data_IF_617106095909
#
_entry.id   IF_617106095909
#
_cell.length_a   1.000
_cell.length_b   1.000
_cell.length_c   1.000
_cell.angle_alpha   90.00
_cell.angle_beta   90.00
_cell.angle_gamma   90.00
#
_symmetry.space_group_name_H-M   'P 1'
#
loop_
_entity.id
_entity.type
_entity.pdbx_description
1 polymer ?
#
# COMPACT_ATOMS: atom_id res chain seq x y z
N UNK A 1 -7.37 23.81 -17.73
CA UNK A 1 -6.34 23.05 -17.42
C UNK A 1 -6.36 22.55 -16.29
N UNK A 2 -6.17 23.39 -15.15
CA UNK A 2 -5.70 23.37 -13.88
C UNK A 2 -6.96 22.01 -13.53
N UNK A 3 -7.81 22.35 -13.21
CA UNK A 3 -9.38 20.97 -12.94
C UNK A 3 -8.82 20.16 -13.41
N UNK A 4 -8.33 20.14 -14.89
CA UNK A 4 -8.29 18.32 -15.33
C UNK A 4 -7.06 17.23 -14.75
N UNK A 5 -6.17 18.34 -14.47
CA UNK A 5 -5.09 17.34 -14.07
C UNK A 5 -5.35 16.88 -12.62
N UNK A 6 -6.16 18.17 -11.68
CA UNK A 6 -6.29 17.53 -9.99
C UNK A 6 -7.27 16.24 -10.43
N UNK A 7 -8.47 16.38 -11.51
CA UNK A 7 -9.10 15.06 -11.63
C UNK A 7 -8.40 13.84 -11.55
N UNK A 8 -8.08 14.08 -12.67
CA UNK A 8 -7.03 13.18 -13.17
C UNK A 8 -5.91 12.30 -11.89
N UNK A 9 -5.12 12.97 -11.44
CA UNK A 9 -4.23 12.71 -9.90
C UNK A 9 -5.22 12.19 -8.37
N UNK A 10 -6.23 12.74 -8.85
CA UNK A 10 -7.44 12.73 -7.55
C UNK A 10 -8.18 11.00 -7.70
N UNK A 11 -8.57 10.51 -9.25
CA UNK A 11 -9.16 9.63 -9.44
C UNK A 11 -7.90 8.50 -9.44
N UNK A 12 -6.57 8.38 -10.06
CA UNK A 12 -5.86 7.94 -10.08
C UNK A 12 -5.25 7.72 -8.96
N UNK A 13 -4.97 8.45 -7.77
CA UNK A 13 -4.64 8.44 -6.34
C UNK A 13 -5.65 7.30 -5.46
N UNK A 14 -7.03 7.35 -5.96
CA UNK A 14 -7.87 6.88 -5.19
C UNK A 14 -7.78 5.40 -5.73
N UNK A 15 -7.79 4.92 -7.25
CA UNK A 15 -7.86 3.55 -7.38
C UNK A 15 -6.20 3.15 -6.85
N UNK A 16 -5.19 3.58 -6.55
CA UNK A 16 -4.19 2.92 -6.24
C UNK A 16 -4.18 3.12 -5.04
N UNK A 17 -5.06 3.86 -4.47
CA UNK A 17 -5.25 3.65 -2.86
C UNK A 17 -6.35 2.22 -2.42
N UNK A 18 -6.94 2.23 -3.28
CA UNK A 18 -8.21 0.87 -3.56
C UNK A 18 -7.13 0.13 -3.79
N UNK A 19 -6.46 -0.22 -4.70
CA UNK A 19 -5.51 -1.87 -4.84
C UNK A 19 -4.37 -1.62 -3.42
N UNK A 20 -4.23 -0.96 -2.95
CA UNK A 20 -3.13 -0.92 -1.91
C UNK A 20 -3.43 -1.50 -1.11
N UNK A 21 -4.70 -1.12 -0.30
CA UNK A 21 -5.54 -1.58 0.36
C UNK A 21 -6.01 -2.83 0.15
N UNK A 22 -6.87 -3.54 -0.77
CA UNK A 22 -6.71 -5.07 -1.20
C UNK A 22 -5.23 -5.54 -1.18
N UNK A 23 -4.67 -5.30 -1.56
CA UNK A 23 -3.09 -6.11 -1.82
C UNK A 23 -2.81 -6.39 -0.36
N UNK A 24 -3.25 -5.37 0.67
CA UNK A 24 -2.46 -5.44 2.17
C UNK A 24 -3.51 -5.98 2.87
N UNK A 25 -4.56 -6.15 2.53
CA UNK A 25 -5.88 -7.22 3.41
C UNK A 25 -5.80 -8.37 2.99
N UNK A 26 -5.22 -8.89 1.25
CA UNK A 26 -5.07 -10.14 0.99
C UNK A 26 -4.12 -10.66 1.56
N UNK A 27 -3.01 -9.92 2.01
CA UNK A 27 -1.42 -10.74 2.96
C UNK A 27 -2.00 -10.61 4.19
N UNK A 28 -2.73 -10.09 4.70
CA UNK A 28 -2.92 -10.34 6.04
C UNK A 28 -4.15 -11.10 6.18
N UNK A 29 -5.19 -12.04 4.97
CA UNK A 29 -6.25 -13.20 5.20
C UNK A 29 -5.45 -14.13 4.75
N UNK A 30 -3.83 -14.33 4.36
CA UNK A 30 -3.10 -15.20 4.17
C UNK A 30 -2.80 -15.59 5.05
N UNK A 31 -2.40 -17.07 5.67
CA UNK A 31 -1.92 -17.36 6.85
C UNK A 31 -1.23 -18.40 6.51
N UNK A 32 0.09 -18.30 6.91
CA UNK A 32 1.07 -19.54 6.54
C UNK A 32 0.99 -20.99 7.55
N UNK A 33 0.83 -21.96 7.19
CA UNK A 33 0.77 -23.12 7.58
C UNK A 33 2.02 -23.21 9.01
N UNK A 34 3.19 -22.88 8.35
CA UNK A 34 4.52 -23.20 9.15
C UNK A 34 5.75 -22.66 7.48
N UNK A 35 6.81 -22.87 8.34
CA UNK A 35 7.91 -22.36 7.18
C UNK A 35 8.25 -23.28 6.45
N UNK A 36 8.03 -24.26 6.12
CA UNK A 36 7.51 -25.02 4.84
C UNK A 36 6.51 -24.87 3.28
N UNK A 37 5.50 -24.05 3.63
CA UNK A 37 4.83 -23.31 3.00
C UNK A 37 4.84 -22.11 1.97
N UNK A 38 6.33 -22.42 1.15
CA UNK A 38 6.74 -21.32 0.66
C UNK A 38 5.73 -20.61 -0.30
N UNK A 39 5.03 -21.47 -0.95
CA UNK A 39 3.76 -20.63 -1.82
C UNK A 39 3.29 -19.34 -1.41
N UNK A 40 3.11 -19.76 -0.02
CA UNK A 40 2.07 -18.61 0.85
C UNK A 40 2.60 -17.39 1.47
N UNK A 41 3.80 -17.99 1.76
CA UNK A 41 5.10 -16.87 2.48
C UNK A 41 4.98 -16.04 1.25
N UNK A 42 5.47 -16.61 -0.21
CA UNK A 42 6.06 -16.19 -1.71
C UNK A 42 4.20 -14.83 -1.90
N UNK A 43 3.47 -15.47 -1.81
CA UNK A 43 2.07 -14.82 -2.50
C UNK A 43 1.87 -13.99 -1.44
N UNK A 44 2.28 -13.81 0.22
CA UNK A 44 2.14 -12.43 1.29
C UNK A 44 3.25 -11.70 0.87
N UNK A 45 4.36 -12.54 0.51
CA UNK A 45 5.27 -11.23 -0.06
C UNK A 45 4.64 -10.13 -0.72
N UNK A 46 4.52 -11.15 -2.17
CA UNK A 46 4.47 -10.62 -3.69
C UNK A 46 2.77 -9.46 -3.49
N UNK A 47 2.09 -9.82 -2.32
CA UNK A 47 0.77 -8.99 -2.48
C UNK A 47 1.44 -7.23 -1.32
N UNK A 48 2.00 -7.92 -0.32
CA UNK A 48 2.52 -6.84 0.69
C UNK A 48 3.80 -6.27 -0.54
N UNK A 49 4.77 -6.31 -1.36
CA UNK A 49 4.98 -5.46 -1.77
C UNK A 49 3.81 -4.58 -2.65
N UNK A 50 3.14 -5.03 -3.61
CA UNK A 50 1.94 -5.08 -4.51
C UNK A 50 1.35 -3.35 -3.58
N UNK A 51 0.89 -3.85 -2.16
CA UNK A 51 0.58 -3.25 -1.42
C UNK A 51 1.30 -1.81 -0.97
N UNK A 52 2.66 -1.93 -0.90
CA UNK A 52 3.61 -0.99 -0.44
C UNK A 52 3.66 -0.08 -2.06
N UNK A 53 3.87 -0.70 -3.32
CA UNK A 53 3.78 0.00 -4.25
C UNK A 53 2.77 1.17 -4.56
N UNK A 54 1.53 0.66 -4.47
CA UNK A 54 0.43 1.56 -4.60
C UNK A 54 -0.07 2.12 -3.66
N UNK A 55 0.29 1.99 -2.60
CA UNK A 55 0.15 3.16 -1.66
C UNK A 55 1.19 4.31 -1.93
N UNK A 56 2.32 3.96 -2.19
CA UNK A 56 3.61 4.94 -2.36
C UNK A 56 2.87 5.90 -3.69
N UNK A 57 2.56 5.22 -4.55
CA UNK A 57 2.02 5.68 -6.19
C UNK A 57 0.65 6.58 -5.25
N UNK A 58 -0.26 6.00 -4.68
CA UNK A 58 -1.58 7.11 -4.35
C UNK A 58 -0.72 8.21 -3.23
N UNK A 59 0.27 7.93 -2.49
CA UNK A 59 1.31 9.11 -1.65
C UNK A 59 1.56 10.41 -2.46
N UNK A 60 2.02 9.36 -3.90
CA UNK A 60 2.79 10.55 -4.70
C UNK A 60 1.78 11.46 -5.20
N UNK A 61 0.55 10.65 -5.55
CA UNK A 61 -0.38 11.46 -6.57
C UNK A 61 -0.85 12.58 -6.02
N UNK A 62 -0.77 12.58 -4.46
CA UNK A 62 -2.04 13.07 -3.00
C UNK A 62 -0.86 13.97 -2.59
N UNK A 63 0.93 13.93 -3.09
CA UNK A 63 1.28 14.94 -2.56
C UNK A 63 1.43 16.63 -3.31
N UNK A 64 1.14 16.29 -4.46
CA UNK A 64 0.94 17.50 -5.55
C UNK A 64 0.08 18.64 -5.05
N UNK A 65 -1.48 17.30 -4.76
CA UNK A 65 -2.34 18.70 -4.59
C UNK A 65 -2.09 19.08 -2.88
N UNK A 66 -1.55 18.44 -2.06
CA UNK A 66 -1.47 18.75 -0.83
C UNK A 66 -0.57 19.73 -0.53
N UNK A 67 1.02 20.07 -1.42
CA UNK A 67 1.80 20.98 -1.28
C UNK A 67 1.08 22.30 -2.31
N UNK A 68 0.27 22.63 -3.38
CA UNK A 68 -0.55 23.40 -3.78
C UNK A 68 -1.98 23.62 -2.65
N UNK A 69 -2.04 23.36 -1.70
CA UNK A 69 -2.93 23.24 -0.46
C UNK A 69 -4.54 23.02 -0.94
N UNK A 70 -4.52 22.64 -1.86
CA UNK A 70 -5.83 22.45 -2.14
C UNK A 70 -6.57 21.09 -1.37
N UNK A 71 -5.63 19.84 -0.58
CA UNK A 71 -6.10 19.56 -0.11
C UNK A 71 -5.32 19.18 1.60
N UNK A 72 -6.38 18.85 2.53
CA UNK A 72 -5.83 18.83 4.08
C UNK A 72 -4.78 18.12 4.34
N UNK A 73 -3.48 18.31 4.89
CA UNK A 73 -2.62 17.46 5.22
C UNK A 73 -3.33 16.14 5.68
N UNK A 74 -4.55 16.01 6.04
CA UNK A 74 -5.02 14.79 6.60
C UNK A 74 -5.75 14.04 6.16
N UNK A 75 -5.74 14.35 4.83
CA UNK A 75 -5.76 13.26 3.46
C UNK A 75 -4.62 12.47 2.96
N UNK A 76 -3.27 12.61 3.68
CA UNK A 76 -2.12 11.87 3.77
C UNK A 76 -2.10 10.94 4.56
N UNK A 77 -2.82 11.12 5.67
CA UNK A 77 -3.15 9.85 7.06
C UNK A 77 -3.69 8.46 5.99
N UNK A 78 -4.54 8.12 4.93
CA UNK A 78 -5.26 6.77 4.77
C UNK A 78 -4.08 6.04 4.21
N UNK A 79 -3.33 6.49 3.03
CA UNK A 79 -2.39 5.70 2.45
C UNK A 79 -1.08 6.06 3.23
N UNK A 80 -1.05 6.58 4.10
CA UNK A 80 0.67 5.99 4.61
C UNK A 80 0.01 5.29 5.58
N UNK A 81 -1.63 5.31 6.38
CA UNK A 81 -1.47 4.28 7.30
C UNK A 81 -1.76 2.29 6.43
N UNK A 82 -2.22 2.67 5.43
CA UNK A 82 -1.75 1.76 4.51
C UNK A 82 -0.45 0.93 3.97
N UNK A 83 0.34 2.23 3.72
CA UNK A 83 1.69 1.76 4.15
C UNK A 83 2.66 1.14 4.99
N UNK A 84 2.54 1.99 5.96
CA UNK A 84 2.60 1.42 7.32
C UNK A 84 2.04 -0.35 7.84
N UNK A 85 1.11 -0.37 7.51
CA UNK A 85 0.41 -1.82 7.40
C UNK A 85 1.23 -2.94 6.70
N UNK A 86 1.13 -2.49 5.25
CA UNK A 86 1.93 -3.43 4.61
C UNK A 86 3.76 -3.23 4.62
N UNK A 87 4.42 -2.62 5.22
CA UNK A 87 5.63 -2.97 5.69
C UNK A 87 5.90 -3.79 6.98
N UNK A 88 4.46 -3.08 8.23
CA UNK A 88 4.79 -3.99 9.23
C UNK A 88 3.95 -5.76 9.07
N UNK A 89 3.45 -6.13 7.91
CA UNK A 89 3.28 -7.08 7.41
C UNK A 89 4.57 -8.04 6.83
N UNK A 90 5.07 -7.39 6.11
CA UNK A 90 6.79 -7.70 5.77
C UNK A 90 7.78 -7.96 6.56
N UNK A 91 8.01 -7.16 7.74
CA UNK A 91 8.89 -7.18 8.92
C UNK A 91 8.66 -8.07 9.66
N UNK A 92 7.07 -8.49 9.94
CA UNK A 92 7.20 -9.72 10.40
C UNK A 92 6.87 -11.13 9.92
N UNK A 93 6.63 -11.14 8.50
CA UNK A 93 6.91 -12.54 7.78
C UNK A 93 8.56 -12.48 7.98
N UNK A 94 9.57 -11.58 7.54
CA UNK A 94 11.10 -11.24 7.46
C UNK A 94 11.69 -11.68 8.97
N UNK A 95 10.82 -11.36 10.33
CA UNK A 95 11.17 -11.91 11.90
C UNK A 95 10.32 -13.58 12.39
N UNK A 96 9.14 -13.80 12.33
CA UNK A 96 8.89 -15.05 12.24
C UNK A 96 9.65 -16.02 10.96
N UNK A 97 9.64 -16.02 9.97
CA UNK A 97 9.91 -17.01 9.10
C UNK A 97 11.76 -16.26 8.11
N UNK A 98 12.67 -16.49 9.57
CA UNK A 98 13.98 -15.89 8.85
C UNK A 98 14.20 -17.03 8.02
N UNK A 99 14.30 -17.10 6.63
CA UNK A 99 14.87 -17.60 5.47
C UNK A 99 16.36 -18.02 5.56
N UNK A 100 16.86 -19.15 6.10
CA UNK A 100 18.44 -18.88 6.36
C UNK A 100 18.93 -20.16 5.53
#
# INVERSE_FOLDING_TARGET
MRAAVTAISGSGAAVAGLVAVLAVFSAFDMSPRGPWDDDVLLAIEVAAWLGVLFALLSTVLLILPAALRWLRWWWLLPPVMVLLAAIGRLAWVAWAYPVG
#
